data_IF_794081230608
#
_entry.id   IF_794081230608
#
_cell.length_a   1.000
_cell.length_b   1.000
_cell.length_c   1.000
_cell.angle_alpha   90.00
_cell.angle_beta   90.00
_cell.angle_gamma   90.00
#
_symmetry.space_group_name_H-M   'P 1'
#
loop_
_entity.id
_entity.type
_entity.pdbx_description
1 polymer ?
#
# COMPACT_ATOMS: atom_id res chain seq x y z
N UNK A 1 59.50 -52.34 -30.43
CA UNK A 1 59.05 -51.01 -29.13
C UNK A 1 58.03 -52.41 -28.24
N UNK A 2 58.04 -52.78 -27.02
CA UNK A 2 58.08 -53.94 -26.67
C UNK A 2 56.94 -53.71 -26.03
N UNK A 3 55.59 -55.02 -26.15
CA UNK A 3 53.82 -54.57 -26.18
C UNK A 3 53.88 -54.70 -23.91
N UNK A 4 54.94 -55.38 -23.52
CA UNK A 4 55.07 -54.99 -22.13
C UNK A 4 55.32 -52.70 -21.70
N UNK A 5 55.73 -52.15 -22.65
CA UNK A 5 55.38 -51.17 -22.22
C UNK A 5 54.60 -50.39 -23.00
N UNK A 6 53.46 -50.40 -23.65
CA UNK A 6 52.22 -50.21 -24.35
C UNK A 6 51.56 -50.42 -23.13
N UNK A 7 51.52 -51.62 -22.31
CA UNK A 7 50.26 -52.00 -21.35
C UNK A 7 50.85 -50.89 -19.92
N UNK A 8 52.16 -50.22 -19.73
CA UNK A 8 52.67 -49.71 -18.40
C UNK A 8 51.82 -49.04 -18.76
N UNK A 9 52.23 -47.65 -20.11
CA UNK A 9 51.70 -46.40 -20.57
C UNK A 9 50.03 -46.90 -20.59
N UNK A 10 48.82 -47.28 -20.80
CA UNK A 10 47.60 -47.84 -20.69
C UNK A 10 47.63 -47.77 -19.18
N UNK A 11 48.32 -48.54 -18.05
CA UNK A 11 47.69 -48.47 -17.28
C UNK A 11 47.89 -47.27 -16.40
N UNK A 12 48.95 -46.72 -16.86
CA UNK A 12 49.20 -45.06 -15.83
C UNK A 12 48.71 -44.16 -16.33
N UNK A 13 47.98 -44.01 -17.71
CA UNK A 13 46.77 -43.30 -18.08
C UNK A 13 45.62 -43.62 -16.98
N UNK A 14 45.22 -44.63 -17.24
CA UNK A 14 43.98 -44.99 -16.30
C UNK A 14 44.33 -44.72 -15.17
N UNK A 15 44.89 -44.83 -14.42
CA UNK A 15 45.54 -44.17 -12.87
C UNK A 15 45.37 -42.85 -12.92
N UNK A 16 46.09 -41.89 -13.68
CA UNK A 16 46.08 -40.48 -13.98
C UNK A 16 44.27 -39.95 -14.39
N UNK A 17 43.41 -40.53 -15.16
CA UNK A 17 42.27 -40.94 -14.97
C UNK A 17 41.30 -40.76 -14.02
N UNK A 18 41.71 -41.47 -13.13
CA UNK A 18 40.59 -41.84 -11.81
C UNK A 18 41.44 -40.75 -10.76
N UNK A 19 41.87 -39.98 -10.67
CA UNK A 19 42.48 -38.92 -9.52
C UNK A 19 41.78 -37.89 -9.87
N UNK A 20 41.18 -37.60 -10.63
CA UNK A 20 40.21 -36.23 -11.00
C UNK A 20 38.66 -36.93 -10.81
N UNK A 21 38.06 -37.65 -10.45
CA UNK A 21 36.71 -37.72 -10.28
C UNK A 21 36.98 -37.75 -8.49
N UNK A 22 37.68 -37.12 -7.94
CA UNK A 22 36.93 -36.78 -6.61
C UNK A 22 37.46 -35.55 -5.97
N UNK A 23 37.51 -34.14 -7.47
CA UNK A 23 37.56 -33.13 -6.80
C UNK A 23 35.72 -32.83 -7.55
N UNK A 24 35.21 -32.46 -6.32
CA UNK A 24 34.06 -31.48 -6.50
C UNK A 24 32.72 -32.06 -5.72
N UNK A 25 33.14 -32.31 -4.35
CA UNK A 25 31.94 -32.08 -3.59
C UNK A 25 31.81 -30.63 -3.55
N UNK A 26 30.67 -30.22 -4.61
CA UNK A 26 30.31 -28.76 -4.48
C UNK A 26 29.66 -28.51 -3.29
N UNK A 27 30.40 -28.36 -1.87
CA UNK A 27 29.56 -27.83 -0.83
C UNK A 27 28.93 -26.65 -1.04
N UNK A 28 27.84 -26.77 -1.68
CA UNK A 28 26.76 -25.55 -2.00
C UNK A 28 26.66 -24.85 -0.50
N UNK A 29 27.19 -23.72 -0.18
CA UNK A 29 26.92 -23.21 0.67
C UNK A 29 25.62 -23.17 0.47
N UNK A 30 25.14 -23.03 2.53
CA UNK A 30 23.52 -23.65 2.18
C UNK A 30 23.18 -22.08 2.10
N UNK A 31 21.53 -21.77 0.88
CA UNK A 31 21.28 -20.74 0.65
C UNK A 31 21.00 -19.79 1.62
N UNK A 32 21.60 -18.53 1.63
CA UNK A 32 20.97 -17.56 2.41
C UNK A 32 19.79 -17.65 3.09
N UNK A 33 19.70 -17.48 4.08
CA UNK A 33 18.41 -17.34 5.14
C UNK A 33 18.37 -16.01 5.36
N UNK A 34 17.03 -15.45 4.74
CA UNK A 34 16.75 -13.82 5.24
C UNK A 34 15.66 -13.82 6.15
N UNK A 35 15.59 -12.78 7.13
CA UNK A 35 14.88 -13.00 8.20
C UNK A 35 14.02 -11.36 8.38
N UNK A 36 12.86 -11.89 8.10
CA UNK A 36 11.52 -10.86 7.58
C UNK A 36 10.62 -10.34 9.20
N UNK A 37 10.75 -9.45 9.65
CA UNK A 37 9.85 -8.85 10.73
C UNK A 37 8.90 -8.22 10.67
N UNK A 38 7.71 -9.19 10.58
CA UNK A 38 6.22 -8.46 10.58
C UNK A 38 5.23 -7.93 12.21
N UNK A 39 5.07 -6.83 11.44
CA UNK A 39 4.81 -6.26 12.61
C UNK A 39 3.35 -5.61 12.63
N UNK A 40 2.37 -5.65 13.65
CA UNK A 40 0.95 -5.56 13.84
C UNK A 40 0.90 -5.24 15.25
N UNK A 41 -0.54 -4.44 15.38
CA UNK A 41 -1.22 -4.11 16.61
C UNK A 41 -1.81 -5.20 16.80
N UNK A 42 -1.78 -6.48 17.06
CA UNK A 42 -2.65 -7.39 17.55
C UNK A 42 -3.11 -7.69 19.37
N UNK A 43 -2.58 -6.32 19.99
CA UNK A 43 -2.56 -6.40 21.18
C UNK A 43 -3.06 -7.81 21.91
N UNK A 44 -2.24 -8.83 22.10
CA UNK A 44 -2.28 -10.17 22.63
C UNK A 44 -2.27 -9.89 24.28
N UNK A 45 -1.93 -9.32 24.43
CA UNK A 45 -1.88 -9.16 26.65
C UNK A 45 -3.56 -8.63 26.70
N UNK A 46 -3.66 -7.66 26.01
CA UNK A 46 -5.26 -7.46 26.19
C UNK A 46 -6.28 -8.42 25.63
N UNK A 47 -6.11 -9.31 24.32
CA UNK A 47 -7.40 -10.18 24.07
C UNK A 47 -7.00 -11.76 24.85
N UNK A 48 -5.47 -11.68 25.24
CA UNK A 48 -5.71 -13.15 26.11
C UNK A 48 -5.36 -12.85 27.43
N UNK A 49 -5.80 -14.19 28.53
CA UNK A 49 -5.39 -13.84 29.93
C UNK A 49 -4.28 -15.36 29.75
N UNK A 50 -3.28 -15.22 29.79
CA UNK A 50 -2.43 -16.85 29.23
C UNK A 50 -3.02 -16.69 27.88
N UNK A 51 -3.22 -18.44 28.24
CA UNK A 51 -3.77 -18.86 26.72
C UNK A 51 -5.15 -18.99 26.60
N UNK A 52 -5.97 -18.25 27.66
CA UNK A 52 -7.51 -18.10 27.45
C UNK A 52 -7.89 -16.77 26.79
N UNK A 53 -8.59 -17.02 25.56
CA UNK A 53 -9.29 -15.71 25.11
C UNK A 53 -10.05 -15.12 25.95
N UNK A 54 -10.65 -13.86 26.29
CA UNK A 54 -11.42 -13.16 26.99
C UNK A 54 -12.28 -12.92 26.39
N UNK A 55 -12.24 -12.59 25.22
CA UNK A 55 -13.61 -11.94 24.51
C UNK A 55 -14.93 -13.34 24.01
N UNK A 56 -16.13 -13.72 24.93
CA UNK A 56 -17.03 -14.84 24.26
C UNK A 56 -17.55 -14.24 23.21
N UNK A 57 -18.05 -13.05 22.95
CA UNK A 57 -18.62 -12.36 21.48
C UNK A 57 -17.80 -13.09 20.31
N UNK A 58 -16.92 -13.55 20.18
CA UNK A 58 -15.87 -13.37 19.23
C UNK A 58 -14.48 -12.52 19.02
N UNK A 59 -14.26 -11.93 18.05
CA UNK A 59 -13.02 -10.71 17.65
C UNK A 59 -13.16 -9.62 18.31
N UNK A 60 -13.02 -8.83 19.21
CA UNK A 60 -12.88 -7.72 18.84
C UNK A 60 -12.75 -6.60 17.51
N UNK A 61 -13.82 -5.71 17.26
CA UNK A 61 -13.04 -5.12 15.80
C UNK A 61 -12.06 -4.56 15.89
N UNK A 62 -11.46 -3.80 17.35
CA UNK A 62 -10.17 -3.19 17.38
C UNK A 62 -9.01 -3.92 16.66
N UNK A 63 -9.05 -4.99 17.15
CA UNK A 63 -8.02 -6.21 16.48
C UNK A 63 -7.88 -6.79 15.52
N UNK A 64 -9.66 -6.64 14.58
CA UNK A 64 -9.82 -7.31 13.30
C UNK A 64 -8.89 -7.01 12.13
N UNK A 65 -8.25 -5.87 12.13
CA UNK A 65 -7.69 -5.49 11.09
C UNK A 65 -6.32 -5.98 11.26
N UNK A 66 -5.89 -5.80 12.21
CA UNK A 66 -3.97 -6.37 12.34
C UNK A 66 -4.01 -8.02 12.02
N UNK A 67 -5.30 -8.48 12.66
CA UNK A 67 -5.25 -10.16 12.52
C UNK A 67 -5.59 -10.05 10.94
N UNK A 68 -6.58 -9.32 10.58
CA UNK A 68 -6.32 -10.10 8.87
C UNK A 68 -5.32 -9.65 8.56
N UNK A 69 -4.38 -9.21 8.41
CA UNK A 69 -3.01 -8.37 7.65
C UNK A 69 -2.28 -9.33 7.80
N UNK A 70 -2.10 -9.86 9.33
CA UNK A 70 -1.08 -11.08 9.54
C UNK A 70 -1.47 -12.48 9.53
N UNK A 71 -3.16 -12.93 9.24
CA UNK A 71 -3.35 -13.78 8.33
C UNK A 71 -3.23 -14.10 6.85
N UNK A 72 -3.60 -12.76 6.22
CA UNK A 72 -2.80 -12.88 4.67
C UNK A 72 -1.31 -12.78 4.85
N UNK A 73 -0.72 -12.09 5.39
CA UNK A 73 1.26 -12.13 5.79
C UNK A 73 1.26 -13.89 5.67
N UNK A 74 0.59 -14.58 6.85
CA UNK A 74 1.04 -16.11 7.45
C UNK A 74 0.61 -17.05 5.51
N UNK A 75 -0.34 -16.54 4.92
CA UNK A 75 -0.54 -16.96 3.85
C UNK A 75 0.28 -16.63 2.56
N UNK A 76 0.76 -15.70 2.82
CA UNK A 76 2.32 -15.53 1.69
C UNK A 76 3.39 -16.07 2.15
N UNK A 77 3.46 -16.45 3.30
CA UNK A 77 4.97 -17.33 3.72
C UNK A 77 4.68 -18.69 3.34
N UNK A 78 3.72 -19.28 3.68
CA UNK A 78 3.26 -20.31 3.30
C UNK A 78 3.40 -20.82 1.93
N UNK A 79 3.21 -19.60 0.62
CA UNK A 79 3.06 -19.72 -0.81
C UNK A 79 4.66 -19.57 -0.93
N UNK A 80 5.38 -18.60 -0.43
CA UNK A 80 7.00 -18.61 -0.30
C UNK A 80 7.36 -19.75 0.22
N UNK A 81 7.52 -20.16 1.12
CA UNK A 81 8.10 -21.83 1.83
C UNK A 81 7.80 -22.99 0.38
N UNK A 82 6.40 -22.97 0.12
CA UNK A 82 6.00 -23.79 -1.19
C UNK A 82 6.81 -23.34 -2.33
N UNK A 83 7.32 -22.31 -2.42
CA UNK A 83 7.96 -22.34 -3.41
C UNK A 83 9.86 -22.44 -3.23
N UNK A 84 10.19 -22.72 -1.98
CA UNK A 84 11.23 -23.22 -1.65
C UNK A 84 12.13 -21.83 -1.37
N UNK A 85 11.56 -20.65 -0.95
CA UNK A 85 12.02 -19.74 -0.60
C UNK A 85 12.69 -19.81 0.94
N UNK A 86 13.46 -19.30 0.99
CA UNK A 86 14.45 -19.59 2.54
C UNK A 86 14.17 -18.61 3.02
N UNK A 87 13.33 -18.13 3.71
CA UNK A 87 12.83 -17.62 4.86
C UNK A 87 12.84 -17.41 6.43
N UNK A 88 13.34 -16.83 7.25
CA UNK A 88 12.67 -16.85 8.61
C UNK A 88 12.40 -15.74 9.25
N UNK A 89 10.44 -16.13 9.02
CA UNK A 89 9.88 -14.90 9.47
C UNK A 89 9.51 -14.87 10.67
N UNK A 90 9.25 -13.12 11.66
CA UNK A 90 8.80 -13.63 12.89
C UNK A 90 8.06 -11.85 13.28
N UNK A 91 6.77 -12.59 13.64
CA UNK A 91 5.88 -11.55 13.75
C UNK A 91 5.97 -10.79 15.58
N UNK A 92 5.89 -9.61 15.55
CA UNK A 92 5.84 -8.94 16.58
C UNK A 92 4.32 -8.32 16.79
N UNK A 93 3.87 -7.96 18.29
CA UNK A 93 2.96 -7.37 18.67
C UNK A 93 3.69 -6.29 19.08
N UNK A 94 2.99 -4.77 18.32
CA UNK A 94 3.36 -3.34 18.51
C UNK A 94 2.42 -2.96 19.97
N UNK A 95 1.18 -3.53 20.09
CA UNK A 95 0.54 -3.41 21.44
C UNK A 95 0.75 -4.30 22.60
N UNK A 96 1.80 -4.87 22.22
CA UNK A 96 2.83 -5.79 23.90
C UNK A 96 2.72 -4.97 24.55
N UNK A 97 2.25 -5.29 26.00
CA UNK A 97 2.62 -4.62 27.26
C UNK A 97 3.91 -5.11 28.25
N UNK A 98 4.12 -6.31 27.83
CA UNK A 98 5.97 -6.62 27.90
C UNK A 98 6.85 -6.76 27.49
N UNK A 99 6.50 -6.55 25.92
CA UNK A 99 7.57 -6.19 25.00
C UNK A 99 7.31 -5.74 23.94
N UNK A 100 7.80 -3.76 24.40
CA UNK A 100 7.64 -3.16 23.34
C UNK A 100 8.83 -2.97 22.34
N UNK A 101 8.53 -2.00 21.32
CA UNK A 101 9.65 -1.79 20.02
C UNK A 101 10.84 -1.40 21.10
N UNK A 102 11.09 -0.25 21.35
CA UNK A 102 12.02 0.39 21.93
C UNK A 102 12.37 -0.81 23.11
N UNK A 103 12.21 -1.79 23.18
CA UNK A 103 11.98 -2.81 24.20
C UNK A 103 13.44 -3.73 22.98
N UNK A 104 12.61 -4.56 22.27
CA UNK A 104 13.13 -5.05 20.99
C UNK A 104 14.53 -4.75 20.47
N UNK A 105 14.31 -2.78 20.30
CA UNK A 105 15.59 -2.63 19.83
C UNK A 105 16.78 -2.71 20.94
N UNK A 106 16.11 -2.17 21.90
CA UNK A 106 17.53 -1.95 23.38
C UNK A 106 17.98 -3.19 23.19
N UNK A 107 16.91 -4.57 23.54
CA UNK A 107 17.70 -5.70 23.18
C UNK A 107 18.23 -6.39 22.47
N UNK A 108 18.32 -5.81 21.07
CA UNK A 108 18.84 -6.20 19.71
C UNK A 108 18.35 -7.30 19.20
N UNK A 109 16.76 -7.51 19.86
CA UNK A 109 16.53 -8.47 19.37
C UNK A 109 15.75 -8.38 17.57
N UNK A 110 15.84 -6.99 17.29
CA UNK A 110 15.39 -6.88 15.49
C UNK A 110 16.96 -6.75 15.28
N UNK A 111 18.22 -7.05 15.57
CA UNK A 111 19.60 -6.60 15.18
C UNK A 111 19.26 -7.41 13.54
N UNK A 112 19.17 -8.17 13.45
CA UNK A 112 19.64 -9.73 12.40
C UNK A 112 18.34 -9.32 11.47
N UNK A 113 17.45 -8.82 11.34
CA UNK A 113 16.83 -8.36 10.16
C UNK A 113 17.36 -8.14 9.25
N UNK A 114 16.57 -8.54 7.66
CA UNK A 114 17.35 -8.13 6.68
C UNK A 114 15.62 -7.50 6.23
N UNK A 115 14.42 -7.28 6.83
CA UNK A 115 13.51 -6.64 5.97
C UNK A 115 12.43 -6.36 6.70
N UNK A 116 11.85 -5.16 7.16
CA UNK A 116 10.79 -5.22 8.70
C UNK A 116 9.66 -4.71 7.03
N UNK A 117 8.13 -5.05 7.65
CA UNK A 117 6.99 -5.45 6.73
C UNK A 117 5.95 -4.77 8.03
N UNK A 118 5.42 -3.48 8.20
CA UNK A 118 4.89 -2.50 9.32
C UNK A 118 3.50 -2.43 9.12
N UNK A 119 2.12 -3.23 9.58
CA UNK A 119 1.06 -2.53 9.60
C UNK A 119 0.92 -1.56 10.89
N UNK A 120 1.73 -0.63 10.81
CA UNK A 120 1.82 -0.03 11.87
C UNK A 120 1.82 1.66 11.73
N UNK A 121 1.61 2.43 12.92
CA UNK A 121 1.14 3.84 12.73
C UNK A 121 1.73 4.80 13.70
N UNK A 122 1.56 6.03 13.77
CA UNK A 122 2.39 6.79 14.85
C UNK A 122 3.45 6.67 15.27
N UNK A 123 3.91 6.60 16.83
CA UNK A 123 5.27 6.35 17.02
C UNK A 123 5.85 4.98 17.13
N UNK A 124 4.81 3.81 16.75
CA UNK A 124 5.31 2.49 16.58
C UNK A 124 6.15 2.70 14.92
N UNK A 125 5.39 3.31 14.15
CA UNK A 125 6.06 3.98 13.35
C UNK A 125 7.63 4.65 12.99
N UNK A 126 7.40 5.55 13.57
CA UNK A 126 8.63 6.32 13.67
C UNK A 126 9.42 5.66 14.73
N UNK A 127 9.36 4.55 15.45
CA UNK A 127 10.66 4.25 15.83
C UNK A 127 11.03 2.72 15.06
N UNK A 128 10.21 2.02 14.09
CA UNK A 128 11.29 1.53 13.47
C UNK A 128 11.19 2.02 11.96
N UNK A 129 10.80 3.40 11.27
CA UNK A 129 11.44 4.32 10.45
C UNK A 129 13.04 4.40 10.99
N UNK A 130 13.33 5.02 12.32
CA UNK A 130 14.45 5.26 12.93
C UNK A 130 15.54 4.03 13.18
N UNK A 131 14.65 2.76 13.76
CA UNK A 131 15.72 1.79 13.47
C UNK A 131 16.20 1.22 11.89
N UNK A 132 15.09 1.32 11.04
CA UNK A 132 15.59 1.01 9.60
C UNK A 132 16.50 1.58 9.27
N UNK A 133 16.56 3.14 9.72
CA UNK A 133 17.55 3.83 8.96
C UNK A 133 18.71 3.44 9.56
N UNK A 134 18.86 3.87 10.85
CA UNK A 134 20.33 3.34 11.99
C UNK A 134 20.72 1.63 11.37
N UNK A 135 19.87 0.64 10.93
CA UNK A 135 20.62 -0.35 10.50
C UNK A 135 20.75 -0.86 9.02
N UNK A 136 20.20 0.50 8.00
CA UNK A 136 20.28 0.20 7.03
C UNK A 136 19.50 -0.79 6.33
N UNK A 137 18.16 -1.06 7.02
CA UNK A 137 17.05 -2.38 6.84
C UNK A 137 16.03 -1.85 5.69
N UNK A 138 15.38 -2.01 4.83
CA UNK A 138 14.11 -1.71 4.01
C UNK A 138 13.14 -1.51 5.14
N UNK A 139 12.38 -0.74 5.36
CA UNK A 139 10.80 -0.86 6.13
C UNK A 139 9.52 -0.25 5.22
N UNK A 140 9.10 -0.99 4.94
CA UNK A 140 7.64 -1.40 3.95
C UNK A 140 6.68 -0.82 5.39
N UNK A 141 5.99 0.32 5.29
CA UNK A 141 5.21 0.58 5.68
C UNK A 141 3.89 0.44 4.88
N UNK A 142 3.33 -0.39 5.15
CA UNK A 142 2.05 -1.00 4.36
C UNK A 142 0.88 -0.40 4.52
N UNK A 143 0.06 0.09 5.14
CA UNK A 143 -0.46 0.61 5.42
C UNK A 143 -1.20 1.71 6.10
N UNK A 144 -0.10 2.04 6.27
CA UNK A 144 0.01 4.13 6.84
C UNK A 144 -0.21 4.99 6.24
N UNK A 145 -1.02 5.47 5.60
CA UNK A 145 -0.84 7.04 4.38
C UNK A 145 -0.02 7.69 4.73
N UNK A 146 1.08 8.29 5.69
CA UNK A 146 1.70 9.18 6.26
C UNK A 146 2.95 8.76 6.65
N UNK A 147 3.49 9.67 6.40
CA UNK A 147 5.42 10.00 6.91
C UNK A 147 5.41 10.31 8.30
N UNK A 148 4.89 10.80 8.86
CA UNK A 148 4.97 11.78 10.58
C UNK A 148 5.88 12.43 10.61
N UNK A 149 6.69 13.23 9.26
CA UNK A 149 7.67 13.95 9.41
C UNK A 149 9.26 13.11 8.79
N UNK A 150 9.00 12.23 9.14
CA UNK A 150 10.46 11.42 8.99
C UNK A 150 10.99 12.21 7.45
N UNK A 151 12.19 12.19 7.82
CA UNK A 151 13.17 12.82 6.57
C UNK A 151 14.58 11.81 6.48
N UNK A 152 15.21 12.25 4.97
CA UNK A 152 16.41 11.55 4.53
C UNK A 152 16.63 10.18 4.84
N UNK A 153 15.13 9.48 4.91
CA UNK A 153 15.04 8.30 5.38
C UNK A 153 15.12 6.80 3.84
N UNK A 154 16.18 7.14 2.91
CA UNK A 154 15.91 5.86 2.18
C UNK A 154 16.10 4.80 2.18
N UNK A 155 15.74 4.29 3.56
CA UNK A 155 14.87 2.75 3.74
C UNK A 155 13.73 2.54 3.93
N UNK A 156 13.22 3.70 4.27
CA UNK A 156 11.62 3.29 4.22
C UNK A 156 10.66 3.72 2.70
N UNK A 157 9.48 2.39 2.58
CA UNK A 157 8.98 2.37 1.70
C UNK A 157 7.65 2.80 2.01
N UNK A 158 6.79 3.46 1.81
CA UNK A 158 5.26 3.90 1.51
C UNK A 158 4.22 3.44 0.50
N UNK A 159 3.63 2.25 1.00
CA UNK A 159 2.76 1.36 0.15
C UNK A 159 1.72 2.19 0.02
N UNK A 160 1.13 2.63 0.72
CA UNK A 160 0.08 3.38 1.34
C UNK A 160 0.04 4.52 0.74
N UNK A 161 0.04 4.95 -0.54
CA UNK A 161 0.25 6.38 -0.87
C UNK A 161 -0.24 8.12 0.21
N UNK A 162 0.55 8.83 0.50
CA UNK A 162 0.27 10.11 1.06
C UNK A 162 -0.77 10.94 0.61
N UNK A 163 -1.56 11.78 1.42
CA UNK A 163 -2.66 12.94 0.88
C UNK A 163 -2.13 13.13 -0.31
N UNK A 164 -0.68 13.55 -0.03
CA UNK A 164 -0.38 14.68 -1.37
C UNK A 164 -0.46 13.93 -2.32
N UNK A 165 0.00 12.81 -2.37
CA UNK A 165 0.43 11.52 -4.05
C UNK A 165 -0.90 11.61 -4.55
N UNK A 166 -2.38 11.61 -3.61
CA UNK A 166 -3.63 11.48 -3.94
C UNK A 166 -3.88 12.65 -4.79
N UNK A 167 -3.61 13.57 -4.07
CA UNK A 167 -4.18 14.99 -4.89
C UNK A 167 -2.87 15.54 -6.05
N UNK A 168 -1.87 14.83 -6.36
CA UNK A 168 -1.27 15.14 -7.48
C UNK A 168 -1.71 14.20 -8.70
N UNK A 169 -2.51 12.65 -8.41
CA UNK A 169 -2.99 11.62 -8.86
C UNK A 169 -4.16 12.84 -9.22
N UNK A 170 -5.11 12.77 -8.75
CA UNK A 170 -6.52 13.74 -8.95
C UNK A 170 -6.24 14.68 -9.94
N UNK A 171 -5.07 15.39 -9.82
CA UNK A 171 -4.83 16.90 -10.64
C UNK A 171 -4.19 16.37 -12.02
N UNK A 172 -3.40 15.63 -11.85
CA UNK A 172 -3.11 15.16 -13.22
C UNK A 172 -4.38 14.50 -14.27
N UNK A 173 -5.27 13.83 -13.13
CA UNK A 173 -6.65 13.02 -14.24
C UNK A 173 -7.13 14.28 -14.70
N UNK A 174 -7.34 14.99 -13.95
CA UNK A 174 -8.35 16.38 -14.18
C UNK A 174 -7.67 16.87 -15.48
N UNK A 175 -6.24 17.29 -15.33
CA UNK A 175 -5.74 17.87 -16.71
C UNK A 175 -5.39 17.29 -17.88
N UNK A 176 -5.83 16.17 -17.74
CA UNK A 176 -5.47 15.27 -18.62
C UNK A 176 -7.13 14.87 -19.53
N UNK A 177 -7.93 14.80 -18.62
CA UNK A 177 -9.31 14.02 -19.16
C UNK A 177 -10.07 15.28 -19.14
N UNK A 178 -10.27 16.75 -18.34
CA UNK A 178 -11.07 17.79 -18.05
C UNK A 178 -10.67 19.13 -18.38
N UNK A 179 -9.57 19.53 -19.24
CA UNK A 179 -8.67 20.23 -19.21
C UNK A 179 -9.44 21.75 -19.45
N UNK A 180 -10.82 21.51 -20.83
CA UNK A 180 -11.71 22.75 -20.58
C UNK A 180 -13.02 22.35 -19.82
N UNK A 181 -12.99 21.34 -19.19
CA UNK A 181 -14.29 21.57 -18.00
C UNK A 181 -14.22 22.70 -17.27
N UNK A 182 -15.94 23.11 -16.64
CA UNK A 182 -16.01 24.10 -15.10
C UNK A 182 -14.82 23.18 -13.80
N UNK A 183 -14.17 23.47 -13.30
CA UNK A 183 -13.57 22.50 -12.28
C UNK A 183 -13.55 23.24 -11.06
N UNK A 184 -14.49 23.09 -9.85
CA UNK A 184 -14.29 23.49 -8.62
C UNK A 184 -14.09 22.73 -7.87
N UNK A 185 -13.33 23.13 -6.72
CA UNK A 185 -12.87 22.44 -5.58
C UNK A 185 -13.79 22.87 -4.13
N UNK A 186 -14.36 22.23 -3.76
CA UNK A 186 -15.78 21.84 -2.87
C UNK A 186 -15.17 21.57 -1.55
N UNK A 187 -14.82 22.98 -0.69
CA UNK A 187 -14.26 22.54 0.63
C UNK A 187 -14.75 23.44 2.07
N UNK A 188 -14.63 22.48 3.44
CA UNK A 188 -15.23 23.10 4.53
C UNK A 188 -13.81 24.03 4.96
N UNK A 189 -13.78 24.52 5.78
CA UNK A 189 -13.17 24.96 7.11
C UNK A 189 -12.40 23.69 7.71
N UNK A 190 -10.70 23.69 7.76
CA UNK A 190 -9.89 22.88 8.34
C UNK A 190 -9.02 22.96 8.09
N UNK A 191 -8.05 22.64 8.97
CA UNK A 191 -6.21 22.57 8.86
C UNK A 191 -6.31 21.35 7.52
N UNK A 192 -7.07 20.21 7.17
CA UNK A 192 -6.79 19.29 6.65
C UNK A 192 -7.29 19.69 4.96
N UNK A 193 -8.32 20.68 5.12
CA UNK A 193 -9.15 21.26 4.21
C UNK A 193 -7.83 22.18 3.46
N UNK A 194 -7.59 22.94 4.35
CA UNK A 194 -6.73 23.89 4.06
C UNK A 194 -5.34 23.45 3.11
N UNK A 195 -4.99 22.04 3.96
CA UNK A 195 -4.04 21.23 3.18
C UNK A 195 -4.62 20.86 1.81
N UNK A 196 -5.46 19.99 1.78
CA UNK A 196 -5.82 19.81 0.29
C UNK A 196 -5.77 21.08 -0.70
N UNK A 197 -6.39 21.64 -0.21
CA UNK A 197 -6.02 23.04 -0.93
C UNK A 197 -4.75 23.66 -1.78
N UNK A 198 -4.14 23.91 -0.57
CA UNK A 198 -2.77 24.19 -1.00
C UNK A 198 -1.68 23.24 -1.88
N UNK A 199 -2.30 21.76 -1.84
CA UNK A 199 -1.27 20.74 -2.63
C UNK A 199 -2.29 21.16 -4.11
N UNK A 200 -3.46 21.52 -4.39
CA UNK A 200 -3.98 21.71 -5.82
C UNK A 200 -3.29 22.88 -6.34
N UNK A 201 -3.21 23.73 -4.97
CA UNK A 201 -2.85 25.53 -6.17
C UNK A 201 -1.41 25.16 -5.87
N UNK A 202 -0.47 24.39 -4.99
CA UNK A 202 1.14 24.07 -5.79
C UNK A 202 1.29 23.48 -6.69
N UNK A 203 0.16 22.27 -7.44
CA UNK A 203 0.40 21.53 -8.73
C UNK A 203 -0.72 22.25 -9.78
N UNK A 204 -0.98 23.51 -9.50
CA UNK A 204 -1.94 24.09 -10.50
C UNK A 204 -1.04 25.71 -11.15
N UNK A 205 0.33 25.85 -10.29
CA UNK A 205 0.31 26.89 -10.49
C UNK A 205 1.89 26.69 -11.48
N UNK A 206 2.20 27.36 -12.69
CA UNK A 206 3.52 26.75 -13.35
C UNK A 206 3.86 28.58 -13.90
N UNK A 207 4.92 29.04 -13.23
CA UNK A 207 5.49 30.51 -13.79
C UNK A 207 5.06 31.26 -13.16
N UNK A 208 4.01 31.15 -12.42
CA UNK A 208 3.31 32.10 -11.71
C UNK A 208 1.37 32.19 -12.13
N UNK A 209 1.37 31.48 -12.57
CA UNK A 209 -0.07 31.35 -13.75
C UNK A 209 -0.49 29.85 -13.69
N UNK A 210 -2.01 30.04 -13.24
CA UNK A 210 -2.71 28.66 -13.29
C UNK A 210 -2.77 27.89 -14.24
N UNK A 211 -2.74 26.41 -14.42
CA UNK A 211 -2.42 25.95 -15.24
C UNK A 211 -4.40 25.52 -16.11
N UNK A 212 -4.85 25.14 -14.79
CA UNK A 212 -6.70 24.75 -14.85
C UNK A 212 -7.10 25.95 -13.60
N UNK A 213 -8.19 26.57 -14.71
CA UNK A 213 -9.26 27.46 -13.62
C UNK A 213 -9.95 26.81 -12.70
N UNK A 214 -9.33 26.43 -11.54
CA UNK A 214 -9.99 25.69 -10.32
C UNK A 214 -10.45 26.50 -9.88
N UNK A 215 -11.99 26.77 -9.55
CA UNK A 215 -12.39 28.00 -8.50
C UNK A 215 -13.09 27.07 -7.24
N UNK A 216 -12.54 28.01 -5.78
CA UNK A 216 -12.65 27.09 -4.68
C UNK A 216 -14.20 27.81 -4.39
N UNK A 217 -15.10 26.87 -3.52
CA UNK A 217 -16.15 26.88 -3.27
C UNK A 217 -15.78 26.87 -1.86
N UNK A 218 -15.68 28.25 -0.87
CA UNK A 218 -15.72 27.38 0.45
C UNK A 218 -17.19 27.23 0.73
N UNK A 219 -18.01 25.84 1.58
CA UNK A 219 -19.15 25.41 1.86
C UNK A 219 -19.21 25.24 3.39
N UNK A 220 -20.37 25.41 4.13
CA UNK A 220 -20.59 25.30 5.15
C UNK A 220 -20.86 23.57 5.42
N UNK A 221 -20.92 22.92 6.95
CA UNK A 221 -21.47 21.54 6.83
C UNK A 221 -22.87 21.10 6.07
N UNK A 222 -23.32 22.56 6.07
CA UNK A 222 -24.62 22.44 5.08
C UNK A 222 -24.66 22.47 3.81
N UNK A 223 -23.99 21.45 2.71
CA UNK A 223 -24.37 21.67 1.66
C UNK A 223 -25.01 21.41 0.85
N UNK A 224 -25.95 22.30 0.19
CA UNK A 224 -27.17 21.98 -0.43
C UNK A 224 -27.44 22.25 -1.89
N UNK A 225 -28.31 21.43 -2.74
CA UNK A 225 -28.70 21.29 -3.96
C UNK A 225 -28.68 23.11 -4.44
N UNK A 226 -29.35 23.61 -3.60
CA UNK A 226 -29.83 25.12 -4.27
C UNK A 226 -28.56 25.69 -4.48
N UNK A 227 -27.45 25.61 -3.29
CA UNK A 227 -25.94 26.44 -3.45
C UNK A 227 -25.48 26.16 -4.32
N UNK A 228 -25.07 24.60 -4.42
CA UNK A 228 -24.38 24.09 -5.48
C UNK A 228 -25.32 24.60 -7.40
N UNK A 229 -26.57 24.63 -7.32
CA UNK A 229 -27.18 25.15 -8.38
C UNK A 229 -26.93 26.76 -8.64
N UNK A 230 -26.55 27.52 -7.78
CA UNK A 230 -26.26 28.80 -7.59
C UNK A 230 -24.91 28.61 -8.33
N UNK A 231 -23.98 28.19 -8.27
CA UNK A 231 -22.57 28.25 -8.67
C UNK A 231 -22.25 27.17 -9.95
N UNK A 232 -23.22 26.28 -10.48
CA UNK A 232 -22.99 25.88 -11.65
C UNK A 232 -23.35 26.22 -12.85
N UNK A 233 -22.82 25.92 -13.79
CA UNK A 233 -23.81 25.83 -15.43
C UNK A 233 -24.21 24.77 -15.44
N UNK A 234 -25.76 24.63 -15.82
CA UNK A 234 -26.21 23.70 -16.44
C UNK A 234 -25.80 23.50 -17.91
N UNK A 235 -25.26 24.18 -18.65
CA UNK A 235 -25.07 24.32 -20.09
C UNK A 235 -23.45 23.39 -19.89
N UNK A 236 -22.77 23.40 -19.06
CA UNK A 236 -21.25 23.04 -19.21
C UNK A 236 -21.28 21.97 -18.27
N UNK A 237 -20.31 20.91 -18.69
CA UNK A 237 -19.67 19.84 -18.07
C UNK A 237 -18.82 20.50 -16.56
N UNK A 238 -18.91 20.26 -15.16
CA UNK A 238 -18.64 20.33 -14.08
C UNK A 238 -17.88 19.38 -13.56
N UNK A 239 -16.53 19.55 -13.04
CA UNK A 239 -15.82 18.48 -12.31
C UNK A 239 -15.66 19.16 -11.14
N UNK A 240 -16.25 18.37 -10.23
CA UNK A 240 -16.12 18.83 -8.61
C UNK A 240 -15.46 17.91 -7.49
N UNK A 241 -14.35 18.01 -7.20
CA UNK A 241 -13.74 18.07 -6.07
C UNK A 241 -13.84 18.15 -4.71
N UNK A 242 -14.14 17.38 -4.19
CA UNK A 242 -14.70 17.06 -2.69
C UNK A 242 -13.30 17.29 -2.17
N UNK A 243 -13.38 18.53 -1.75
CA UNK A 243 -11.55 18.57 -0.78
C UNK A 243 -12.04 18.50 0.59
N UNK A 244 -12.33 17.27 1.65
CA UNK A 244 -12.45 17.01 2.70
C UNK A 244 -12.61 15.59 3.24
N UNK A 245 -12.12 15.21 4.09
CA UNK A 245 -12.14 13.97 4.45
C UNK A 245 -12.89 13.35 5.58
N UNK A 246 -14.27 14.51 5.45
CA UNK A 246 -15.35 14.08 6.59
C UNK A 246 -16.12 13.28 5.96
N UNK A 247 -16.95 12.71 6.68
CA UNK A 247 -18.32 11.54 5.93
C UNK A 247 -18.81 12.54 5.98
N UNK A 248 -19.47 13.98 6.69
CA UNK A 248 -20.87 14.19 6.82
C UNK A 248 -20.83 15.15 5.56
N UNK A 249 -19.72 16.00 5.71
CA UNK A 249 -19.35 16.49 4.21
C UNK A 249 -19.42 15.67 2.91
N UNK A 250 -19.04 14.83 2.76
CA UNK A 250 -18.91 13.97 1.61
C UNK A 250 -19.72 13.58 1.50
N UNK A 251 -21.12 12.70 2.14
CA UNK A 251 -22.21 12.63 2.15
C UNK A 251 -23.33 13.82 1.47
N UNK A 252 -23.31 14.47 2.19
CA UNK A 252 -23.99 16.20 1.69
C UNK A 252 -23.86 16.67 0.40
N UNK A 253 -22.44 16.57 0.14
CA UNK A 253 -22.05 16.95 -0.96
C UNK A 253 -22.13 15.88 -2.32
N UNK A 254 -22.28 14.64 -2.18
CA UNK A 254 -22.51 13.65 -2.55
C UNK A 254 -23.64 13.70 -3.31
N UNK A 255 -24.87 13.80 -2.30
CA UNK A 255 -26.39 14.04 -2.03
C UNK A 255 -27.01 15.07 -3.46
N UNK A 256 -26.07 16.35 -2.90
CA UNK A 256 -26.44 17.32 -3.56
C UNK A 256 -26.21 17.55 -5.35
N UNK A 257 -24.92 16.95 -5.38
CA UNK A 257 -24.33 16.51 -6.74
C UNK A 257 -25.43 15.35 -7.62
N UNK A 258 -26.13 14.51 -7.18
CA UNK A 258 -26.62 13.20 -7.39
C UNK A 258 -28.28 13.63 -7.25
N UNK A 259 -28.64 14.94 -7.03
CA UNK A 259 -30.01 15.63 -7.22
C UNK A 259 -30.05 16.32 -8.53
N UNK A 260 -28.88 17.20 -8.45
CA UNK A 260 -28.67 17.91 -9.65
C UNK A 260 -28.65 17.17 -11.06
N UNK A 261 -27.89 16.02 -10.41
CA UNK A 261 -27.60 15.24 -12.13
C UNK A 261 -28.82 14.67 -12.31
N UNK A 262 -29.56 14.09 -11.80
CA UNK A 262 -31.04 13.41 -11.74
C UNK A 262 -31.80 14.53 -12.25
N UNK A 263 -32.42 15.74 -11.74
CA UNK A 263 -33.80 16.26 -11.77
C UNK A 263 -33.12 17.29 -12.67
N UNK A 264 -31.79 18.26 -12.58
CA UNK A 264 -31.70 19.12 -13.43
C UNK A 264 -31.22 18.65 -14.12
N UNK A 265 -30.72 17.61 -14.80
CA UNK A 265 -29.83 17.03 -16.39
C UNK A 265 -28.58 18.01 -16.09
N UNK A 266 -28.05 18.35 -14.69
CA UNK A 266 -26.54 18.79 -14.52
C UNK A 266 -25.40 17.36 -15.50
N UNK A 267 -24.33 18.09 -15.96
CA UNK A 267 -23.43 16.62 -16.56
C UNK A 267 -22.38 17.51 -15.36
N UNK A 268 -22.18 16.38 -14.19
CA UNK A 268 -21.40 16.56 -12.93
C UNK A 268 -20.31 15.17 -12.47
N UNK A 269 -19.15 15.21 -12.50
CA UNK A 269 -18.32 14.23 -12.31
C UNK A 269 -18.14 14.60 -10.89
N UNK A 270 -18.35 14.25 -9.79
CA UNK A 270 -17.10 14.15 -8.35
C UNK A 270 -16.70 13.23 -8.07
N UNK A 271 -15.23 14.05 -7.55
CA UNK A 271 -14.30 13.24 -7.48
C UNK A 271 -13.54 13.45 -5.93
N UNK A 272 -13.73 12.30 -5.17
CA UNK A 272 -13.44 12.63 -3.56
C UNK A 272 -12.14 12.33 -2.98
N UNK A 273 -12.04 12.35 -1.43
CA UNK A 273 -10.43 12.10 -1.25
C UNK A 273 -10.85 10.64 -1.03
N UNK A 274 -9.48 10.09 -0.85
CA UNK A 274 -8.81 8.64 -0.86
C UNK A 274 -10.09 7.90 0.18
N UNK A 275 -9.99 8.29 1.47
CA UNK A 275 -10.81 7.78 2.43
C UNK A 275 -12.71 7.67 2.30
N UNK A 276 -13.15 8.02 0.82
CA UNK A 276 -14.14 8.16 0.30
C UNK A 276 -14.35 6.56 0.48
N UNK A 277 -13.74 5.66 0.06
CA UNK A 277 -14.78 4.38 -0.17
C UNK A 277 -14.97 3.62 1.27
N UNK A 278 -14.49 4.58 2.39
CA UNK A 278 -15.20 3.56 3.80
C UNK A 278 -16.53 4.52 3.75
N UNK A 279 -16.80 5.21 3.24
CA UNK A 279 -18.40 6.26 3.54
C UNK A 279 -19.83 5.50 3.15
N UNK A 280 -20.22 4.84 3.75
CA UNK A 280 -21.42 3.73 3.77
C UNK A 280 -22.79 4.54 2.84
N UNK A 281 -22.79 5.94 2.92
CA UNK A 281 -23.89 6.90 2.65
C UNK A 281 -23.30 6.55 0.85
N UNK A 282 -21.85 6.22 0.22
CA UNK A 282 -21.78 5.97 -0.90
C UNK A 282 -22.20 4.80 -1.64
N UNK A 283 -22.31 4.38 -0.81
CA UNK A 283 -22.80 2.86 -1.09
C UNK A 283 -23.95 2.60 -1.59
N UNK A 284 -25.61 3.82 -1.26
CA UNK A 284 -26.72 3.73 -1.11
C UNK A 284 -27.05 3.38 -2.28
N UNK A 285 -27.97 2.46 -2.66
CA UNK A 285 -28.46 2.13 -4.22
C UNK A 285 -29.64 3.41 -4.18
N UNK A 286 -30.22 3.54 -2.85
CA UNK A 286 -31.55 4.31 -3.16
C UNK A 286 -31.29 5.98 -3.58
N UNK A 287 -30.43 6.30 -2.58
CA UNK A 287 -29.91 8.28 -2.52
C UNK A 287 -28.66 8.21 -4.04
N UNK A 288 -28.06 7.00 -4.04
CA UNK A 288 -27.08 7.68 -5.35
C UNK A 288 -27.08 7.02 -6.71
N UNK A 289 -28.32 6.61 -7.07
CA UNK A 289 -28.76 5.53 -8.22
C UNK A 289 -28.47 6.52 -9.16
N UNK A 290 -27.71 5.77 -10.35
CA UNK A 290 -27.20 6.20 -11.70
C UNK A 290 -25.87 7.41 -11.65
N UNK A 291 -25.79 8.16 -10.21
CA UNK A 291 -24.80 8.80 -10.27
C UNK A 291 -23.57 8.71 -9.77
N UNK A 292 -22.39 8.81 -10.70
CA UNK A 292 -21.26 8.09 -10.37
C UNK A 292 -20.21 8.82 -9.29
N UNK A 293 -19.75 8.22 -8.33
CA UNK A 293 -18.26 9.06 -6.96
C UNK A 293 -17.06 8.17 -7.63
N UNK A 294 -16.35 8.97 -7.99
CA UNK A 294 -14.86 8.56 -8.03
C UNK A 294 -14.02 9.08 -6.74
N UNK A 295 -13.03 8.33 -6.67
CA UNK A 295 -11.83 8.53 -5.95
C UNK A 295 -10.56 7.45 -6.26
N UNK A 296 -9.71 7.80 -5.76
CA UNK A 296 -8.21 7.34 -5.63
C UNK A 296 -7.45 6.20 -4.46
N UNK A 297 -6.88 5.45 -4.92
CA UNK A 297 -6.45 4.28 -4.31
C UNK A 297 -5.08 3.54 -4.78
N UNK A 298 -4.28 3.28 -3.82
CA UNK A 298 -3.26 2.44 -4.56
C UNK A 298 -3.26 0.92 -4.42
N UNK A 299 -4.51 0.77 -3.76
CA UNK A 299 -5.27 -0.93 -4.00
C UNK A 299 -6.05 -1.25 -4.49
N UNK A 300 -6.03 -2.24 -5.61
CA UNK A 300 -7.15 -2.36 -6.84
C UNK A 300 -6.91 -3.62 -6.63
N UNK A 301 -8.10 -4.70 -5.90
CA UNK A 301 -7.69 -6.02 -6.45
C UNK A 301 -8.93 -6.73 -7.41
N UNK A 302 -8.50 -7.11 -8.54
CA UNK A 302 -9.10 -8.25 -9.13
C UNK A 302 -9.84 -9.65 -8.62
N UNK A 303 -10.60 -9.59 -8.39
CA UNK A 303 -11.22 -10.96 -7.18
C UNK A 303 -11.52 -11.60 -8.77
N UNK A 304 -11.82 -11.35 -9.89
CA UNK A 304 -11.64 -12.72 -10.47
C UNK A 304 -10.65 -13.24 -11.26
N UNK A 305 -9.29 -12.79 -10.85
CA UNK A 305 -7.96 -13.28 -11.65
C UNK A 305 -7.17 -14.60 -10.84
N UNK A 306 -6.55 -15.20 -11.38
CA UNK A 306 -6.55 -16.40 -11.03
C UNK A 306 -5.70 -16.50 -9.25
N UNK A 307 -4.95 -15.36 -9.00
CA UNK A 307 -4.06 -15.07 -8.10
C UNK A 307 -5.15 -14.94 -6.73
N UNK A 308 -5.90 -13.53 -6.78
CA UNK A 308 -7.04 -13.42 -6.45
C UNK A 308 -7.89 -14.99 -6.04
N UNK A 309 -8.31 -15.55 -6.89
CA UNK A 309 -8.88 -16.49 -6.71
C UNK A 309 -8.02 -17.77 -5.76
N UNK A 310 -6.90 -18.04 -5.89
CA UNK A 310 -6.35 -18.96 -5.41
C UNK A 310 -5.89 -18.40 -3.51
N UNK A 311 -5.93 -16.89 -3.64
CA UNK A 311 -5.47 -16.78 -2.15
C UNK A 311 -6.89 -16.78 -1.67
N UNK A 312 -7.95 -16.18 -2.20
CA UNK A 312 -9.17 -16.70 -1.67
C UNK A 312 -9.90 -18.02 -0.64
N UNK A 313 -9.27 -19.07 -1.77
CA UNK A 313 -9.28 -20.84 -1.40
C UNK A 313 -8.67 -20.70 -0.32
N UNK A 314 -7.52 -20.57 0.05
CA UNK A 314 -6.34 -20.71 0.44
C UNK A 314 -6.52 -20.54 2.01
N UNK A 315 -7.14 -19.11 1.72
CA UNK A 315 -7.50 -18.96 3.15
C UNK A 315 -9.38 -18.52 3.46
N UNK A 316 -9.56 -19.22 2.82
CA UNK A 316 -11.47 -20.03 3.44
C UNK A 316 -10.54 -21.11 3.85
N UNK A 317 -9.96 -21.75 2.90
CA UNK A 317 -9.35 -23.11 3.97
C UNK A 317 -8.64 -23.52 5.46
N UNK A 318 -8.15 -22.00 5.52
CA UNK A 318 -7.43 -22.22 6.55
C UNK A 318 -8.14 -21.16 7.99
N UNK A 319 -8.65 -20.25 7.63
CA UNK A 319 -8.90 -19.59 8.32
C UNK A 319 -10.81 -19.59 8.54
N UNK A 320 -11.43 -20.14 7.69
CA UNK A 320 -12.84 -20.27 7.28
C UNK A 320 -13.70 -19.27 7.08
N UNK A 321 -12.89 -18.15 7.07
CA UNK A 321 -13.64 -17.08 6.58
C UNK A 321 -13.11 -16.48 5.15
N UNK A 322 -13.69 -15.48 4.81
CA UNK A 322 -13.51 -14.49 3.32
C UNK A 322 -12.15 -13.66 3.36
N UNK A 323 -11.11 -13.19 2.70
CA UNK A 323 -9.93 -12.29 2.99
C UNK A 323 -10.29 -10.75 2.89
N UNK A 324 -10.15 -10.31 3.96
CA UNK A 324 -10.62 -8.94 4.11
C UNK A 324 -9.90 -8.21 2.87
N UNK A 325 -10.14 -6.89 2.90
CA UNK A 325 -8.73 -5.81 2.37
C UNK A 325 -7.38 -5.78 3.17
N UNK A 326 -7.44 -6.23 4.31
CA UNK A 326 -6.40 -5.91 4.94
C UNK A 326 -5.38 -7.59 4.98
N UNK A 327 -5.94 -8.33 5.00
CA UNK A 327 -5.68 -9.68 4.24
C UNK A 327 -4.69 -9.66 3.02
N UNK A 328 -5.32 -8.86 1.72
CA UNK A 328 -4.55 -8.77 0.92
C UNK A 328 -3.50 -8.34 0.66
N UNK A 329 -3.62 -6.73 1.77
CA UNK A 329 -2.43 -6.14 1.66
C UNK A 329 -1.08 -6.59 2.48
N UNK A 330 -1.77 -7.70 3.55
CA UNK A 330 -0.67 -8.18 4.30
C UNK A 330 -0.57 -9.56 3.30
N UNK A 331 -0.99 -10.10 2.68
CA UNK A 331 -0.50 -11.02 1.53
C UNK A 331 0.47 -10.50 0.53
N UNK A 332 0.26 -9.57 0.15
CA UNK A 332 1.15 -8.74 -1.14
C UNK A 332 2.09 -7.99 -0.35
N UNK A 333 2.14 -7.31 0.23
CA UNK A 333 3.22 -6.82 1.39
C UNK A 333 4.42 -7.84 1.93
N UNK A 334 4.15 -8.79 1.69
CA UNK A 334 5.02 -9.55 2.42
C UNK A 334 5.74 -10.80 1.29
N UNK A 335 4.70 -10.93 0.31
CA UNK A 335 5.16 -12.04 -0.49
C UNK A 335 5.79 -10.62 -1.48
N UNK A 336 5.33 -9.75 -1.75
CA UNK A 336 6.06 -9.03 -2.94
C UNK A 336 7.41 -8.92 -2.84
N UNK A 337 7.23 -7.95 -1.22
CA UNK A 337 8.20 -7.68 -0.65
C UNK A 337 9.63 -8.82 0.04
N UNK A 338 9.33 -9.76 0.03
CA UNK A 338 10.16 -11.24 0.36
C UNK A 338 10.86 -11.78 -0.63
N UNK A 339 9.92 -11.80 -1.65
CA UNK A 339 10.29 -12.32 -2.97
C UNK A 339 11.70 -11.19 -3.92
N UNK A 340 11.31 -9.69 -3.72
CA UNK A 340 12.28 -8.73 -3.79
C UNK A 340 13.36 -8.80 -3.32
N UNK A 341 13.98 -9.41 -1.70
CA UNK A 341 14.22 -9.51 -1.13
C UNK A 341 15.61 -10.62 -1.15
N UNK A 342 14.55 -11.98 -1.58
CA UNK A 342 15.37 -12.74 -2.24
C UNK A 342 16.39 -12.87 -3.59
N UNK A 343 15.83 -12.15 -4.63
CA UNK A 343 16.23 -11.88 -5.75
C UNK A 343 17.43 -11.27 -6.09
N UNK A 344 17.11 -10.01 -5.02
CA UNK A 344 17.97 -8.51 -4.87
C UNK A 344 18.77 -8.05 -3.56
N UNK A 345 19.43 -9.43 -2.74
CA UNK A 345 19.70 -8.98 -1.57
C UNK A 345 20.55 -7.36 -1.18
N UNK A 346 21.44 -7.32 -2.26
CA UNK A 346 22.59 -6.39 -2.32
C UNK A 346 21.69 -5.29 -2.37
N UNK A 347 21.08 -5.00 -3.79
CA UNK A 347 20.54 -3.45 -3.54
C UNK A 347 18.94 -3.90 -3.89
N UNK A 348 18.11 -4.43 -3.00
CA UNK A 348 17.14 -4.37 -3.06
C UNK A 348 16.20 -2.60 -3.12
N UNK A 349 17.01 -1.45 -2.54
CA UNK A 349 16.09 -0.47 -3.27
C UNK A 349 16.51 0.45 -4.57
N UNK A 350 17.07 -0.54 -4.99
CA UNK A 350 17.13 -0.41 -6.44
C UNK A 350 15.74 -0.72 -7.06
N UNK A 351 15.75 -1.45 -6.76
CA UNK A 351 14.60 -2.83 -7.45
C UNK A 351 13.24 -2.88 -6.93
N UNK A 352 12.77 -1.86 -6.02
CA UNK A 352 11.53 -1.88 -5.59
C UNK A 352 10.32 -1.69 -6.31
N UNK A 353 10.68 -1.23 -7.37
CA UNK A 353 9.86 -0.87 -8.71
C UNK A 353 9.55 -1.76 -9.50
N UNK A 354 10.07 -3.27 -9.80
CA UNK A 354 10.47 -3.96 -10.47
C UNK A 354 8.91 -4.49 -10.98
N UNK A 355 8.61 -4.70 -11.93
CA UNK A 355 7.58 -5.04 -12.59
C UNK A 355 6.92 -6.87 -12.27
N UNK A 356 7.90 -7.16 -12.63
CA UNK A 356 7.81 -8.98 -12.61
C UNK A 356 7.62 -9.65 -11.31
N UNK A 357 7.60 -8.71 -10.54
CA UNK A 357 6.80 -9.37 -9.02
C UNK A 357 5.66 -8.96 -8.36
N UNK A 358 4.93 -8.36 -9.48
CA UNK A 358 3.46 -8.19 -8.93
C UNK A 358 2.60 -8.99 -9.03
N UNK A 359 1.66 -9.07 -8.00
CA UNK A 359 0.94 -9.96 -7.00
C UNK A 359 -1.01 -9.41 -7.45
N UNK A 360 -0.93 -8.40 -6.71
CA UNK A 360 -2.73 -7.67 -6.90
C UNK A 360 -2.54 -6.39 -7.87
N UNK A 361 -1.78 -5.69 -7.26
CA UNK A 361 -1.79 -4.28 -7.66
C UNK A 361 -0.46 -3.98 -8.59
N UNK A 362 -0.15 -2.74 -9.24
CA UNK A 362 0.47 -1.96 -10.13
C UNK A 362 1.15 -1.10 -8.79
N UNK A 363 2.64 -1.21 -8.67
CA UNK A 363 3.38 0.10 -8.05
C UNK A 363 4.41 0.62 -8.74
N UNK A 364 4.76 1.42 -8.15
CA UNK A 364 5.47 2.79 -8.49
C UNK A 364 6.49 3.13 -7.95
N UNK A 365 7.10 3.21 -7.30
CA UNK A 365 7.68 3.50 -5.99
C UNK A 365 8.63 4.24 -6.66
N UNK A 366 8.90 5.66 -6.04
CA UNK A 366 9.54 7.07 -6.33
C UNK A 366 10.11 7.35 -5.01
N UNK A 367 11.40 8.19 -4.94
CA UNK A 367 11.96 9.11 -4.45
C UNK A 367 10.98 10.04 -4.17
N UNK A 368 11.07 10.34 -2.84
CA UNK A 368 10.45 11.74 -2.28
C UNK A 368 11.79 12.62 -1.81
N UNK A 369 11.89 13.85 -2.48
CA UNK A 369 12.98 14.61 -1.30
C UNK A 369 11.74 16.19 -1.39
N UNK A 370 11.67 16.36 -0.04
CA UNK A 370 10.77 17.32 0.45
C UNK A 370 11.87 18.29 0.57
N UNK A 371 13.16 18.56 0.22
CA UNK A 371 13.75 19.79 -0.42
C UNK A 371 14.91 19.18 -1.05
N UNK A 372 14.73 19.68 -2.63
CA UNK A 372 15.51 19.59 -3.73
C UNK A 372 16.91 19.56 -3.87
N UNK A 373 17.32 20.19 -2.41
CA UNK A 373 18.65 20.24 -1.87
C UNK A 373 19.40 18.56 -1.20
N UNK A 374 18.19 17.90 -0.90
CA UNK A 374 19.00 16.92 -0.14
C UNK A 374 19.32 15.98 -1.24
N UNK A 375 20.72 15.26 -0.68
CA UNK A 375 21.07 14.08 -1.75
C UNK A 375 20.71 13.06 -2.00
N UNK A 376 20.46 12.48 -0.44
CA UNK A 376 19.13 11.47 -0.15
C UNK A 376 17.73 11.60 -0.42
N UNK A 377 16.98 10.44 -0.87
CA UNK A 377 15.21 10.70 -0.84
C UNK A 377 15.15 10.73 0.53
N UNK A 378 14.14 11.33 1.48
CA UNK A 378 13.57 11.54 2.61
C UNK A 378 12.58 9.99 2.72
N UNK A 379 12.22 9.40 1.82
CA UNK A 379 11.68 8.16 1.93
C UNK A 379 11.08 7.46 0.21
N UNK A 380 10.96 6.48 0.06
CA UNK A 380 10.10 6.09 -1.49
C UNK A 380 8.64 6.08 -1.28
N UNK A 381 8.27 6.72 -2.03
CA UNK A 381 6.55 6.29 -2.04
C UNK A 381 5.98 5.75 -3.44
N UNK A 382 4.74 4.96 -3.12
CA UNK A 382 3.79 4.54 -4.32
C UNK A 382 3.39 6.11 -4.74
N UNK A 383 3.82 5.87 -6.08
CA UNK A 383 2.82 6.70 -6.95
C UNK A 383 2.11 6.26 -8.45
N UNK A 384 1.72 5.14 -8.03
CA UNK A 384 0.85 4.26 -8.71
C UNK A 384 -0.50 4.35 -8.23
N UNK A 385 -1.46 5.65 -8.85
CA UNK A 385 -3.00 5.16 -7.86
C UNK A 385 -4.24 4.76 -9.33
N UNK A 386 -4.66 3.98 -8.84
CA UNK A 386 -5.86 3.62 -9.26
C UNK A 386 -7.22 4.80 -9.42
N UNK A 387 -8.04 5.44 -10.53
CA UNK A 387 -9.24 6.22 -10.35
C UNK A 387 -10.04 5.18 -9.91
N UNK A 388 -11.12 4.75 -9.05
CA UNK A 388 -11.93 4.11 -8.87
C UNK A 388 -13.57 4.63 -8.77
N UNK A 389 -14.21 4.09 -9.20
CA UNK A 389 -15.42 4.65 -9.62
C UNK A 389 -16.63 3.32 -8.74
N UNK A 390 -17.51 4.53 -7.72
CA UNK A 390 -18.35 3.81 -6.96
C UNK A 390 -19.72 4.00 -7.81
N UNK A 391 -20.55 2.92 -8.48
CA UNK A 391 -21.53 3.08 -9.56
C UNK A 391 -22.52 2.32 -8.86
N UNK A 392 -24.21 2.89 -7.99
CA UNK A 392 -25.21 1.32 -7.70
C UNK A 392 -24.69 0.61 -6.50
N UNK A 393 -23.59 1.04 -5.92
CA UNK A 393 -22.86 0.55 -5.05
C UNK A 393 -21.67 -0.64 -5.73
N UNK A 394 -21.40 -0.29 -6.79
CA UNK A 394 -20.74 -1.44 -7.34
C UNK A 394 -19.09 -0.12 -6.92
N UNK A 395 -18.16 -1.03 -7.36
CA UNK A 395 -16.77 -0.65 -7.33
C UNK A 395 -16.20 -1.59 -8.67
N UNK A 396 -15.80 -0.21 -9.19
CA UNK A 396 -15.01 -0.63 -10.65
C UNK A 396 -13.97 0.70 -11.29
N UNK A 397 -12.38 0.10 -11.49
CA UNK A 397 -11.66 0.74 -12.14
C UNK A 397 -11.98 1.50 -13.14
N UNK A 398 -12.16 3.13 -13.32
CA UNK A 398 -12.38 4.16 -13.99
C UNK A 398 -10.99 4.65 -14.54
N UNK A 399 -9.80 4.76 -14.14
CA UNK A 399 -8.07 5.09 -14.98
C UNK A 399 -7.22 4.43 -14.13
#
# INVERSE_FOLDING_TARGET
>A
MNKKFIFAFYFLLILLGSANLYAQKDTAQPAPVYKVGIFAPLYLDSVFNKTTFRYKQGIPRFIAPALDFVQGALTALDSLQAGNDNINASIFDTKSYTEKITDLIRNKKLDSLNLIIGSVRDEDFLQLAAFALEKNIPFISATYPNVSGVKANPFLVVMNSTLKAHCDAIYSYILQNHGTDKIYLCRQKGKQEDMVSSYFKMMNEQDGKPLLPIETLNMDDNVTTSFLKSKLDSNSKSVIIGGSLDETFAGNLTRACAELYKNDSYDISLIGMPNWDNFSVLYSKKNMAGFPVYFTTPFYTDKYDAFSKSLTTAYLVKYKSKPTDMAYKGFESVYLFTKLLTKNPSDFMAHISDKDQKVFCDYNFKPVKLNEKNTVPDYFENKHLYLIKILNGSISKAW
#
